data_IF_938930742461
#
_entry.id   IF_938930742461
#
_cell.length_a   1.000
_cell.length_b   1.000
_cell.length_c   1.000
_cell.angle_alpha   90.00
_cell.angle_beta   90.00
_cell.angle_gamma   90.00
#
_symmetry.space_group_name_H-M   'P 1'
#
loop_
_entity.id
_entity.type
_entity.pdbx_description
1 polymer ?
#
# COMPACT_ATOMS: atom_id res chain seq x y z
N UNK A 1 -13.71 -12.89 -7.89
CA UNK A 1 -15.62 -12.22 -7.62
C UNK A 1 -14.71 -11.44 -6.44
N UNK A 2 -14.97 -10.21 -6.20
CA UNK A 2 -14.73 -9.28 -4.53
C UNK A 2 -15.95 -8.81 -4.28
N UNK A 3 -16.25 -8.65 -2.71
CA UNK A 3 -17.59 -8.67 -2.66
C UNK A 3 -17.23 -7.66 -1.13
N UNK A 4 -18.18 -6.68 -0.95
CA UNK A 4 -18.04 -5.75 0.17
C UNK A 4 -17.72 -4.56 0.29
N UNK A 5 -19.24 -3.93 -0.86
CA UNK A 5 -19.19 -2.54 -1.10
C UNK A 5 -17.63 -1.86 -2.14
N UNK A 6 -17.33 -2.79 -2.69
CA UNK A 6 -16.20 -2.21 -4.16
C UNK A 6 -16.31 -0.78 -4.32
N UNK A 7 -15.69 -0.10 -4.95
CA UNK A 7 -15.79 0.52 -6.26
C UNK A 7 -15.58 0.19 -7.68
N UNK A 8 -15.04 0.86 -8.33
CA UNK A 8 -14.65 0.29 -9.81
C UNK A 8 -13.39 0.18 -10.35
N UNK A 9 -12.46 0.86 -9.07
CA UNK A 9 -11.01 0.23 -9.12
C UNK A 9 -11.15 -0.73 -8.49
N UNK A 10 -11.74 -0.87 -7.64
CA UNK A 10 -11.22 -2.17 -6.41
C UNK A 10 -11.95 -3.37 -7.68
N UNK A 11 -12.71 -3.33 -7.92
CA UNK A 11 -13.55 -4.28 -8.54
C UNK A 11 -12.54 -4.84 -10.06
N UNK A 12 -11.89 -3.57 -10.60
CA UNK A 12 -10.99 -3.90 -11.96
C UNK A 12 -8.81 -4.67 -10.99
N UNK A 13 -8.90 -4.65 -9.64
CA UNK A 13 -8.26 -5.46 -8.93
C UNK A 13 -8.11 -7.00 -9.51
N UNK A 14 -9.55 -7.43 -9.28
CA UNK A 14 -9.00 -8.51 -9.84
C UNK A 14 -8.45 -9.31 -10.98
N UNK A 15 -8.61 -8.11 -12.14
CA UNK A 15 -7.64 -8.52 -13.50
C UNK A 15 -6.11 -8.30 -13.21
N UNK A 16 -5.75 -7.41 -12.60
CA UNK A 16 -4.53 -6.78 -11.72
C UNK A 16 -3.89 -7.58 -11.20
N UNK A 17 -4.32 -8.16 -9.98
CA UNK A 17 -3.88 -9.05 -9.00
C UNK A 17 -3.55 -10.51 -9.39
N UNK A 18 -4.67 -11.20 -10.38
CA UNK A 18 -4.49 -12.16 -10.94
C UNK A 18 -3.23 -12.33 -12.07
N UNK A 19 -3.05 -11.26 -13.07
CA UNK A 19 -2.32 -10.97 -13.58
C UNK A 19 -0.61 -10.54 -13.31
N UNK A 20 -0.76 -9.85 -12.20
CA UNK A 20 0.51 -9.41 -11.10
C UNK A 20 1.19 -10.65 -11.11
N UNK A 21 0.30 -11.52 -10.13
CA UNK A 21 0.08 -13.04 -9.34
C UNK A 21 1.40 -13.94 -10.41
N UNK A 22 0.74 -14.35 -11.52
CA UNK A 22 1.56 -15.06 -12.62
C UNK A 22 2.85 -14.11 -13.37
N UNK A 23 2.53 -13.04 -13.53
CA UNK A 23 3.83 -12.53 -13.90
C UNK A 23 4.91 -12.51 -13.21
N UNK A 24 4.85 -12.48 -11.58
CA UNK A 24 5.71 -12.89 -10.34
C UNK A 24 6.14 -14.00 -10.22
N UNK A 25 6.04 -15.29 -11.41
CA UNK A 25 6.19 -16.22 -11.03
C UNK A 25 5.68 -17.33 -10.01
N UNK A 26 4.20 -16.64 -9.62
CA UNK A 26 3.19 -17.83 -8.89
C UNK A 26 2.29 -18.11 -9.37
N UNK A 27 1.68 -19.44 -8.77
CA UNK A 27 0.62 -19.77 -9.64
C UNK A 27 -0.97 -19.03 -8.98
N UNK A 28 -1.22 -19.26 -10.07
CA UNK A 28 -3.17 -18.54 -9.79
C UNK A 28 -3.99 -19.64 -10.14
N UNK A 29 -4.65 -19.38 -8.79
CA UNK A 29 -5.97 -20.84 -8.62
C UNK A 29 -6.91 -20.82 -10.09
N UNK A 30 -7.02 -22.29 -10.41
CA UNK A 30 -7.92 -22.21 -11.61
C UNK A 30 -9.51 -22.22 -11.25
N UNK A 31 -9.32 -22.19 -9.99
CA UNK A 31 -10.91 -22.25 -8.81
C UNK A 31 -11.27 -20.74 -8.68
N UNK A 32 -12.52 -20.80 -8.15
CA UNK A 32 -13.56 -19.70 -8.32
C UNK A 32 -12.77 -18.85 -7.27
N UNK A 33 -12.47 -17.71 -7.06
CA UNK A 33 -11.65 -17.08 -5.81
C UNK A 33 -13.01 -16.04 -5.37
N UNK A 34 -13.38 -16.16 -4.37
CA UNK A 34 -14.09 -14.59 -3.86
C UNK A 34 -12.96 -13.92 -2.85
N UNK A 35 -12.89 -12.89 -2.63
CA UNK A 35 -12.60 -11.85 -2.07
C UNK A 35 -13.45 -10.95 -1.25
N UNK A 36 -13.81 -11.47 0.30
CA UNK A 36 -14.71 -10.20 0.95
C UNK A 36 -13.62 -9.00 1.62
N UNK A 37 -14.28 -7.87 1.32
CA UNK A 37 -13.47 -6.72 1.91
C UNK A 37 -14.76 -6.07 3.08
N UNK A 38 -14.19 -6.63 3.91
CA UNK A 38 -14.69 -6.71 5.38
C UNK A 38 -14.29 -4.79 5.86
N UNK A 39 -15.20 -3.77 6.50
CA UNK A 39 -16.50 -4.40 6.79
C UNK A 39 -17.44 -3.87 5.69
N UNK A 40 -18.36 -4.81 5.64
CA UNK A 40 -19.40 -4.73 4.34
C UNK A 40 -20.08 -3.11 4.44
N UNK A 41 -20.32 -2.63 5.34
CA UNK A 41 -21.05 -1.54 5.55
C UNK A 41 -19.89 -0.31 5.08
N UNK A 42 -18.44 -0.46 4.93
CA UNK A 42 -17.96 0.66 4.24
C UNK A 42 -17.31 0.53 2.76
N UNK A 43 -17.62 1.29 2.42
CA UNK A 43 -16.89 1.29 1.13
C UNK A 43 -15.97 1.51 0.62
N UNK A 44 -15.35 0.65 0.06
CA UNK A 44 -13.85 0.34 -0.50
C UNK A 44 -13.05 1.59 -1.86
N UNK A 45 -12.56 1.93 -1.92
CA UNK A 45 -12.11 3.14 -2.72
C UNK A 45 -10.72 2.96 -3.12
N UNK A 46 -10.26 2.94 -4.57
CA UNK A 46 -8.87 3.47 -4.98
C UNK A 46 -8.24 1.61 -4.92
N UNK A 47 -7.34 1.63 -5.84
CA UNK A 47 -6.12 0.16 -6.27
C UNK A 47 -5.58 -0.16 -4.66
N UNK A 48 -5.46 0.47 -3.61
CA UNK A 48 -4.72 0.22 -2.21
C UNK A 48 -4.48 -1.06 -1.82
N UNK A 49 -5.55 -2.05 -1.97
CA UNK A 49 -6.03 -2.89 -1.57
C UNK A 49 -5.30 -4.26 -2.45
N UNK A 50 -4.91 -3.82 -3.51
CA UNK A 50 -4.34 -5.22 -4.66
C UNK A 50 -3.49 -5.74 -3.85
N UNK A 51 -2.43 -5.07 -3.46
CA UNK A 51 -0.67 -5.85 -2.56
C UNK A 51 -1.78 -7.34 -1.37
N UNK A 52 -2.59 -6.57 -0.80
CA UNK A 52 -3.60 -7.41 0.12
C UNK A 52 -3.78 -8.31 0.14
N UNK A 53 -4.80 -8.38 -1.25
CA UNK A 53 -5.42 -9.61 -2.01
C UNK A 53 -4.79 -10.51 -2.10
N UNK A 54 -3.92 -9.39 -3.63
CA UNK A 54 -2.80 -10.93 -3.77
C UNK A 54 -1.60 -11.67 -2.49
N UNK A 55 -1.16 -11.49 -1.67
CA UNK A 55 -1.12 -11.85 -0.53
C UNK A 55 -1.78 -12.78 0.15
N UNK A 56 -3.06 -12.55 0.41
CA UNK A 56 -4.21 -13.52 0.74
C UNK A 56 -4.63 -14.18 -0.26
N UNK A 57 -4.31 -14.31 -1.28
CA UNK A 57 -4.58 -15.35 -2.13
C UNK A 57 -3.26 -16.40 -2.31
N UNK A 58 -2.34 -15.68 -2.33
CA UNK A 58 -0.81 -16.84 -1.71
C UNK A 58 -0.67 -17.54 -0.81
N UNK A 59 -1.51 -17.21 0.61
CA UNK A 59 -1.74 -17.84 1.52
C UNK A 59 -3.04 -18.61 1.61
N UNK A 60 -4.13 -18.56 0.54
CA UNK A 60 -5.15 -19.23 0.88
C UNK A 60 -4.60 -20.34 -0.61
N UNK A 61 -4.05 -20.33 -1.53
CA UNK A 61 -3.39 -21.22 -2.57
C UNK A 61 -2.28 -22.16 -1.72
N UNK A 62 -1.54 -22.28 -0.54
CA UNK A 62 -0.57 -22.43 0.60
C UNK A 62 0.80 -22.10 0.02
N UNK A 63 0.71 -20.96 -0.85
CA UNK A 63 2.15 -20.61 -1.39
C UNK A 63 2.90 -19.39 -0.56
N UNK A 64 2.33 -19.22 0.68
CA UNK A 64 2.74 -18.17 1.70
C UNK A 64 2.17 -18.96 3.25
N UNK A 65 2.91 -18.89 4.12
CA UNK A 65 2.70 -19.27 5.54
C UNK A 65 1.51 -18.43 6.45
N UNK A 66 0.69 -18.52 6.98
CA UNK A 66 -0.18 -17.42 7.37
C UNK A 66 0.51 -16.58 8.12
N UNK A 67 1.22 -17.42 9.19
CA UNK A 67 2.04 -16.73 10.06
C UNK A 67 3.08 -15.65 10.22
N UNK A 68 3.62 -15.76 8.69
CA UNK A 68 4.55 -14.83 7.57
C UNK A 68 4.00 -13.40 7.78
N UNK A 69 2.90 -13.19 7.76
CA UNK A 69 2.38 -12.10 7.70
C UNK A 69 1.23 -11.79 8.90
N UNK A 70 1.50 -12.38 9.97
CA UNK A 70 0.97 -11.83 11.29
C UNK A 70 1.17 -10.77 12.25
N UNK A 71 2.14 -9.78 11.26
CA UNK A 71 3.09 -8.43 12.00
C UNK A 71 2.72 -7.31 10.84
N UNK A 72 2.04 -7.55 9.65
CA UNK A 72 2.33 -6.95 8.33
C UNK A 72 1.07 -6.26 8.24
N UNK A 73 0.98 -5.00 7.72
CA UNK A 73 -0.41 -4.07 7.05
C UNK A 73 0.09 -4.05 5.63
N UNK A 74 -0.75 -4.48 5.11
CA UNK A 74 -0.48 -4.46 3.18
C UNK A 74 -1.03 -3.31 2.57
N UNK A 75 -0.55 -2.09 2.04
CA UNK A 75 -0.71 -1.48 1.01
C UNK A 75 -0.28 -1.29 -0.29
N UNK A 76 -0.77 -0.96 -1.23
CA UNK A 76 0.22 -0.89 -2.65
C UNK A 76 -0.75 -1.10 -4.01
N UNK A 77 -1.01 -0.42 -5.00
CA UNK A 77 -1.54 -1.03 -6.40
C UNK A 77 -0.17 -1.85 -6.83
N UNK A 78 -1.09 -2.96 -7.66
CA UNK A 78 -0.08 -3.61 -8.44
C UNK A 78 0.03 -3.70 -9.91
N UNK A 79 1.16 -3.12 -10.39
CA UNK A 79 0.93 -3.22 -12.07
C UNK A 79 0.89 -4.97 -12.69
N UNK A 80 0.50 -4.68 -14.08
CA UNK A 80 0.39 -6.34 -14.50
C UNK A 80 1.57 -7.09 -14.52
N UNK A 81 2.60 -6.33 -14.44
CA UNK A 81 3.82 -6.76 -14.55
C UNK A 81 4.44 -7.25 -13.16
N UNK A 82 3.73 -6.86 -11.85
CA UNK A 82 3.71 -7.19 -10.83
C UNK A 82 4.58 -6.49 -9.75
N UNK A 83 5.06 -5.35 -10.60
CA UNK A 83 5.35 -4.27 -9.74
C UNK A 83 4.24 -3.19 -8.79
N UNK A 84 5.38 -3.18 -7.91
CA UNK A 84 4.44 -2.34 -6.71
C UNK A 84 3.75 -0.84 -7.41
N UNK A 85 3.00 0.26 -6.99
CA UNK A 85 2.46 1.41 -7.44
C UNK A 85 2.13 2.20 -6.17
N UNK A 86 2.52 3.44 -6.22
CA UNK A 86 2.60 4.19 -5.61
C UNK A 86 1.17 4.41 -5.19
N UNK A 87 0.86 4.66 -3.96
CA UNK A 87 -0.87 4.61 -3.46
C UNK A 87 -1.49 6.27 -2.74
N UNK A 88 -2.21 6.67 -2.76
CA UNK A 88 -1.98 7.64 -1.78
C UNK A 88 -3.06 7.35 -0.18
N UNK A 89 -2.73 8.29 0.41
CA UNK A 89 -3.11 7.99 2.11
C UNK A 89 -2.35 7.36 2.92
N UNK A 90 -1.39 7.17 2.59
CA UNK A 90 -0.62 6.15 3.55
C UNK A 90 -0.20 7.32 4.98
N UNK A 91 0.75 8.19 5.08
CA UNK A 91 0.56 9.32 5.98
C UNK A 91 -0.62 9.01 7.19
N UNK A 92 -1.91 8.79 6.72
CA UNK A 92 -2.88 8.89 7.91
C UNK A 92 -3.11 7.66 8.49
N UNK A 93 -2.38 6.78 7.84
CA UNK A 93 -2.65 5.14 7.94
C UNK A 93 -1.58 4.84 8.64
N UNK A 94 -0.63 5.04 8.64
CA UNK A 94 0.71 5.13 9.31
C UNK A 94 0.47 5.94 10.40
N UNK A 95 -0.34 7.37 10.77
CA UNK A 95 -0.49 7.85 12.20
C UNK A 95 -1.63 7.52 13.12
N UNK A 96 -2.25 6.18 12.42
CA UNK A 96 -3.28 5.26 13.23
C UNK A 96 -3.03 4.13 13.67
N UNK A 97 -1.91 3.86 13.29
CA UNK A 97 -1.34 2.49 13.56
C UNK A 97 0.39 2.38 14.28
N UNK A 98 0.80 4.21 14.48
CA UNK A 98 1.97 4.04 15.18
C UNK A 98 2.25 3.74 16.76
N UNK A 99 1.26 3.52 17.52
CA UNK A 99 1.35 3.05 18.54
C UNK A 99 1.11 1.03 19.08
N UNK A 100 0.71 0.74 16.96
CA UNK A 100 0.82 -0.86 16.92
C UNK A 100 2.02 -1.59 16.67
N UNK A 101 1.91 -2.90 17.15
CA UNK A 101 2.99 -3.77 16.56
C UNK A 101 3.09 -4.07 15.23
N UNK A 102 2.38 -3.73 14.50
CA UNK A 102 2.03 -3.49 12.93
C UNK A 102 3.48 -3.07 12.59
N UNK A 103 4.00 -3.44 11.33
CA UNK A 103 5.05 -3.01 10.09
C UNK A 103 4.22 -2.62 8.79
N UNK A 104 4.62 -1.55 8.08
CA UNK A 104 3.74 -1.35 6.72
C UNK A 104 4.79 -2.26 5.52
N UNK A 105 3.95 -2.87 5.00
CA UNK A 105 4.48 -3.62 3.69
C UNK A 105 4.07 -2.66 2.58
N UNK A 106 4.82 -1.60 1.76
CA UNK A 106 4.30 -0.50 1.27
C UNK A 106 5.20 -0.88 -0.45
N UNK A 107 4.98 -0.22 -1.47
CA UNK A 107 5.59 0.33 -2.47
C UNK A 107 6.82 1.47 -2.03
N UNK A 108 7.59 1.29 -2.38
CA UNK A 108 9.20 1.93 -2.25
C UNK A 108 9.28 3.02 -1.96
N UNK A 109 7.94 4.05 -3.07
CA UNK A 109 7.78 5.77 -3.21
C UNK A 109 7.09 5.72 -2.35
N UNK A 110 6.59 5.05 -1.36
CA UNK A 110 5.47 5.22 -0.24
C UNK A 110 6.06 5.22 1.40
N UNK A 111 7.23 4.55 0.98
CA UNK A 111 8.15 3.74 2.54
C UNK A 111 8.21 5.03 2.77
N UNK A 112 8.75 6.03 2.85
CA UNK A 112 9.16 7.25 3.58
C UNK A 112 8.03 8.02 3.98
N UNK A 113 6.56 8.12 3.52
CA UNK A 113 5.62 8.88 4.10
C UNK A 113 5.54 7.95 4.79
N UNK A 114 5.16 6.56 4.97
CA UNK A 114 5.14 5.69 6.20
C UNK A 114 5.64 5.91 7.26
N UNK A 115 6.64 6.22 6.94
CA UNK A 115 8.00 6.23 8.24
C UNK A 115 7.84 7.72 9.07
N UNK A 116 7.47 8.66 8.30
CA UNK A 116 7.24 9.86 8.77
C UNK A 116 5.70 9.64 9.99
N UNK A 117 5.02 9.12 9.49
CA UNK A 117 3.77 8.79 10.09
C UNK A 117 3.99 8.01 11.49
N UNK A 118 5.14 7.72 11.84
CA UNK A 118 5.80 7.06 12.64
C UNK A 118 5.58 5.18 13.52
N UNK A 119 4.61 5.29 12.03
CA UNK A 119 4.45 3.13 11.60
C UNK A 119 5.84 2.75 11.32
N UNK A 120 6.63 1.86 11.62
CA UNK A 120 7.71 0.83 11.01
C UNK A 120 7.37 0.45 9.43
N UNK A 121 8.05 0.96 8.68
CA UNK A 121 7.90 0.98 6.67
C UNK A 121 8.40 0.12 6.38
N UNK A 122 8.35 -0.69 5.40
CA UNK A 122 9.20 -1.20 4.49
C UNK A 122 8.65 -1.19 3.02
N UNK A 123 9.62 -0.53 2.14
CA UNK A 123 9.56 -0.34 0.76
C UNK A 123 9.81 -1.41 -0.15
N UNK A 124 9.11 -2.21 -1.25
CA UNK A 124 9.17 -2.99 -2.40
C UNK A 124 9.17 -2.45 -3.17
N UNK A 125 9.97 -2.96 -4.72
CA UNK A 125 9.50 -2.92 -5.75
C UNK A 125 8.83 -3.57 -6.57
N UNK A 126 8.63 -4.72 -6.03
CA UNK A 126 7.08 -5.58 -6.80
C UNK A 126 7.11 -7.26 -5.48
N UNK A 127 5.94 -7.07 -6.19
CA UNK A 127 5.81 -8.73 -5.51
C UNK A 127 6.64 -9.63 -5.24
N UNK A 128 7.08 -10.28 -5.61
CA UNK A 128 8.29 -10.93 -6.12
C UNK A 128 8.94 -10.80 -4.65
N UNK A 129 9.65 -9.51 -4.60
CA UNK A 129 10.39 -9.33 -3.50
C UNK A 129 9.57 -9.33 -2.39
N UNK A 130 8.34 -8.48 -2.09
CA UNK A 130 7.29 -8.89 -0.82
C UNK A 130 7.28 -10.40 -0.33
N UNK A 131 6.88 -11.25 -1.27
CA UNK A 131 6.86 -12.76 -1.31
C UNK A 131 8.32 -13.24 -0.36
N UNK A 132 9.62 -13.16 -1.41
CA UNK A 132 10.88 -13.23 -0.70
C UNK A 132 11.28 -12.73 0.58
N UNK A 133 10.94 -11.63 0.94
CA UNK A 133 11.16 -10.95 2.57
C UNK A 133 9.63 -12.37 3.28
N UNK A 134 8.96 -12.46 3.17
CA UNK A 134 7.78 -12.86 3.67
C UNK A 134 8.24 -14.56 4.40
N UNK A 135 9.13 -15.07 3.02
CA UNK A 135 9.82 -16.50 3.02
C UNK A 135 10.84 -16.49 3.90
N UNK A 136 11.42 -15.53 4.33
CA UNK A 136 13.18 -15.05 4.80
C UNK A 136 14.31 -15.22 3.80
N UNK A 137 13.87 -15.24 2.28
CA UNK A 137 14.99 -14.94 1.46
C UNK A 137 15.43 -14.07 0.96
N UNK A 138 14.58 -12.84 1.17
CA UNK A 138 15.13 -11.42 1.37
C UNK A 138 15.61 -10.41 2.15
N UNK A 139 16.29 -10.03 2.56
CA UNK A 139 16.72 -8.81 3.83
C UNK A 139 15.85 -7.41 3.55
N UNK A 140 15.23 -6.90 3.80
CA UNK A 140 14.75 -5.22 3.61
C UNK A 140 14.98 -4.61 5.13
N UNK A 141 15.17 -3.64 5.46
CA UNK A 141 15.16 -3.13 6.63
C UNK A 141 14.53 -1.95 6.72
N UNK A 142 13.61 -1.76 7.68
CA UNK A 142 12.72 -0.35 7.77
C UNK A 142 13.03 1.06 7.53
N UNK A 143 12.77 1.36 6.89
CA UNK A 143 13.03 2.83 6.29
C UNK A 143 13.09 4.33 7.58
N UNK A 144 14.01 4.67 7.22
CA UNK A 144 14.63 5.68 8.03
C UNK A 144 13.79 6.92 8.49
N UNK A 145 13.12 7.29 9.29
CA UNK A 145 12.62 8.53 9.64
C UNK A 145 12.90 9.88 8.87
N UNK A 146 12.47 10.50 7.90
CA UNK A 146 13.52 11.64 7.79
C UNK A 146 13.32 12.59 8.73
N UNK A 147 14.66 13.87 8.60
CA UNK A 147 14.48 14.68 8.99
C UNK A 147 13.16 15.80 9.22
N UNK A 148 12.11 15.86 9.54
CA UNK A 148 10.96 16.54 8.90
C UNK A 148 11.42 18.22 9.03
N UNK A 149 12.40 18.86 9.75
CA UNK A 149 12.66 19.79 9.65
C UNK A 149 13.75 20.14 8.23
N UNK A 150 14.65 19.41 7.70
CA UNK A 150 15.42 19.79 6.80
C UNK A 150 14.47 19.53 5.64
N UNK A 151 13.30 18.68 5.55
CA UNK A 151 12.67 18.65 4.74
C UNK A 151 11.65 20.19 4.48
N UNK A 152 11.08 20.41 5.42
CA UNK A 152 10.29 22.04 5.08
C UNK A 152 11.49 23.11 5.01
N UNK A 153 13.14 23.21 5.14
CA UNK A 153 13.88 23.46 4.81
C UNK A 153 14.04 24.01 3.43
N UNK A 154 13.97 22.43 3.01
CA UNK A 154 14.30 22.24 1.21
C UNK A 154 13.20 22.59 0.31
N UNK A 155 11.75 22.59 1.51
CA UNK A 155 10.73 23.20 0.20
C UNK A 155 10.93 24.91 -0.39
N UNK A 156 10.68 24.75 -1.49
CA UNK A 156 10.54 25.67 -2.51
C UNK A 156 10.04 27.09 -1.94
N UNK A 157 10.24 28.39 -2.02
CA UNK A 157 9.65 29.25 -1.62
C UNK A 157 8.27 28.80 -2.16
N UNK A 158 6.95 29.33 -1.46
CA UNK A 158 5.88 28.59 -2.29
C UNK A 158 5.34 30.04 -3.23
N UNK A 159 5.43 29.73 -4.56
CA UNK A 159 5.33 30.17 -5.92
C UNK A 159 4.30 31.31 -5.73
N UNK A 160 3.11 30.95 -4.61
CA UNK A 160 1.49 31.77 -4.73
C UNK A 160 1.45 32.21 -3.28
N UNK A 161 1.49 33.54 -2.64
CA UNK A 161 1.11 33.60 -1.38
C UNK A 161 -0.37 34.09 -1.47
N UNK A 162 -0.86 33.57 -0.39
CA UNK A 162 -2.13 34.76 -0.14
C UNK A 162 -2.55 35.55 -0.27
N UNK A 163 -1.46 36.69 -0.17
CA UNK A 163 -1.05 38.01 -0.72
C UNK A 163 -1.21 38.48 -1.82
N UNK A 164 -0.79 37.52 -2.73
CA UNK A 164 -1.01 37.67 -4.15
C UNK A 164 -2.57 37.81 -4.76
N UNK A 165 -3.40 36.74 -4.16
CA UNK A 165 -5.06 36.96 -4.59
C UNK A 165 -5.59 38.32 -4.58
N UNK A 166 -6.04 39.12 -5.30
CA UNK A 166 -6.62 40.03 -5.40
C UNK A 166 -8.13 39.62 -5.38
N UNK A 167 -8.57 40.97 -4.52
CA UNK A 167 -10.25 40.94 -3.73
C UNK A 167 -10.11 39.71 -2.73
N UNK A 168 -11.28 39.14 -2.88
CA UNK A 168 -11.53 37.59 -1.41
C UNK A 168 -11.38 38.08 -0.34
N UNK A 169 -11.19 39.83 0.10
CA UNK A 169 -11.22 40.21 1.40
C UNK A 169 -11.85 39.47 2.72
N UNK A 170 -13.09 38.67 2.43
CA UNK A 170 -13.87 37.83 3.45
C UNK A 170 -12.97 36.37 3.89
N UNK A 171 -12.17 36.39 2.52
CA UNK A 171 -11.36 34.34 2.45
C UNK A 171 -9.87 34.54 3.00
N UNK A 172 -9.50 35.81 3.07
CA UNK A 172 -8.17 36.42 3.57
C UNK A 172 -8.32 36.86 5.24
#
# INVERSE_FOLDING_TARGET
DIVGLPDTAVKESKERVRTAIKNAGFDFPPRRVVVNLAPANLKKEGPSFDLAIAIAILIATEQLPVESVAHYLFLGELGLDGTLRPVNGILPISLEYQHSDLTMILPEQNAEEGAIGGTPSLGFADLAQVVQFLLGSYACAPTPTPDLLALLEQAPPAGNDFCDIKGQREAK
#
